data_IF_785918787584
#
_entry.id   IF_785918787584
#
_cell.length_a   1.000
_cell.length_b   1.000
_cell.length_c   1.000
_cell.angle_alpha   90.00
_cell.angle_beta   90.00
_cell.angle_gamma   90.00
#
_symmetry.space_group_name_H-M   'P 1'
#
loop_
_entity.id
_entity.type
_entity.pdbx_description
1 polymer ?
#
# COMPACT_ATOMS: atom_id res chain seq x y z
N UNK A 1 -11.79 -52.71 22.82
CA UNK A 1 -11.63 -52.02 21.71
C UNK A 1 -11.93 -50.70 21.54
N UNK A 2 -13.44 -49.90 22.51
CA UNK A 2 -13.58 -48.96 22.52
C UNK A 2 -12.18 -47.47 22.86
N UNK A 3 -12.07 -47.64 24.08
CA UNK A 3 -10.80 -47.06 24.54
C UNK A 3 -9.34 -47.11 23.37
N UNK A 4 -9.37 -48.25 22.99
CA UNK A 4 -8.20 -47.67 21.76
C UNK A 4 -7.92 -47.25 20.52
N UNK A 5 -9.73 -47.37 19.80
CA UNK A 5 -9.72 -46.38 19.00
C UNK A 5 -10.04 -45.14 19.30
N UNK A 6 -10.38 -44.70 20.48
CA UNK A 6 -10.25 -43.13 20.92
C UNK A 6 -8.75 -42.92 20.99
N UNK A 7 -8.02 -43.68 21.64
CA UNK A 7 -6.19 -43.31 21.44
C UNK A 7 -6.11 -43.19 19.81
N UNK A 8 -6.26 -44.13 19.02
CA UNK A 8 -5.73 -44.09 17.36
C UNK A 8 -6.91 -43.12 17.26
N UNK A 9 -7.41 -42.46 17.33
CA UNK A 9 -7.69 -41.34 16.61
C UNK A 9 -7.26 -40.24 17.12
N UNK A 10 -6.50 -40.02 18.64
CA UNK A 10 -5.96 -38.78 19.07
C UNK A 10 -4.67 -38.93 18.43
N UNK A 11 -3.77 -39.88 18.44
CA UNK A 11 -2.45 -40.16 18.10
C UNK A 11 -2.49 -39.81 16.57
N UNK A 12 -3.51 -40.21 15.50
CA UNK A 12 -4.06 -39.68 14.35
C UNK A 12 -3.81 -38.55 13.82
N UNK A 13 -4.71 -37.74 14.92
CA UNK A 13 -4.69 -36.45 14.76
C UNK A 13 -3.50 -35.72 15.12
N UNK A 14 -2.44 -36.22 16.25
CA UNK A 14 -1.42 -35.65 16.53
C UNK A 14 -0.19 -35.93 15.63
N UNK A 15 -0.21 -36.98 14.32
CA UNK A 15 0.55 -37.57 14.05
C UNK A 15 1.05 -36.64 12.15
N UNK A 16 -0.84 -36.13 12.31
CA UNK A 16 -0.89 -35.60 11.21
C UNK A 16 -0.08 -33.80 11.37
N UNK A 17 0.55 -33.73 12.13
CA UNK A 17 1.36 -32.31 12.55
C UNK A 17 2.60 -32.52 13.44
N UNK A 18 3.19 -33.68 13.00
CA UNK A 18 4.47 -34.00 13.55
C UNK A 18 5.55 -34.63 12.27
N UNK A 19 5.89 -33.90 12.27
CA UNK A 19 7.38 -33.76 10.86
C UNK A 19 7.68 -35.48 9.93
N UNK A 20 7.56 -36.33 11.02
CA UNK A 20 8.02 -37.64 10.31
C UNK A 20 6.62 -38.48 10.30
N UNK A 21 5.16 -38.11 10.39
CA UNK A 21 3.54 -38.19 9.93
C UNK A 21 3.53 -39.48 10.91
N UNK A 22 4.21 -40.02 11.51
CA UNK A 22 4.69 -41.42 12.23
C UNK A 22 4.48 -40.61 14.03
N UNK A 23 3.63 -42.02 14.51
CA UNK A 23 3.64 -42.11 15.91
C UNK A 23 3.77 -43.47 16.62
N UNK A 24 4.88 -44.15 17.32
CA UNK A 24 4.54 -45.31 17.70
C UNK A 24 4.45 -45.26 19.47
N UNK A 25 3.83 -46.45 19.37
CA UNK A 25 3.33 -46.43 21.33
C UNK A 25 3.56 -47.89 21.48
N UNK A 26 3.32 -48.02 22.97
CA UNK A 26 3.29 -49.62 23.42
C UNK A 26 1.36 -49.73 23.46
N UNK A 27 0.58 -50.84 23.42
CA UNK A 27 -0.57 -51.77 23.97
C UNK A 27 -0.27 -52.87 23.90
N UNK A 28 -0.73 -53.27 25.02
CA UNK A 28 -0.24 -55.16 25.38
C UNK A 28 1.09 -55.09 25.67
N UNK A 29 2.01 -54.66 25.50
CA UNK A 29 3.34 -54.99 25.24
C UNK A 29 4.15 -55.03 23.79
N UNK A 30 3.07 -54.67 22.52
CA UNK A 30 3.14 -54.82 21.65
C UNK A 30 3.38 -53.04 21.06
N UNK A 31 4.42 -53.31 20.42
CA UNK A 31 4.70 -51.80 19.46
C UNK A 31 3.82 -51.76 18.50
N UNK A 32 2.80 -50.72 18.50
CA UNK A 32 1.83 -50.40 17.73
C UNK A 32 2.23 -48.98 16.82
N UNK A 33 1.92 -48.63 15.62
CA UNK A 33 2.35 -47.44 15.07
C UNK A 33 1.27 -47.14 14.57
N UNK A 34 1.16 -45.89 14.19
CA UNK A 34 0.38 -45.01 13.49
C UNK A 34 0.39 -44.06 12.16
N UNK A 35 0.55 -44.44 10.87
CA UNK A 35 0.73 -43.98 9.80
C UNK A 35 -0.64 -43.15 8.94
N UNK A 36 -0.35 -42.17 8.40
CA UNK A 36 -1.29 -41.24 7.50
C UNK A 36 -1.50 -41.93 6.35
N UNK A 37 -0.60 -42.79 5.61
CA UNK A 37 -0.81 -43.64 4.31
C UNK A 37 -1.24 -44.31 4.06
N UNK A 38 -2.27 -45.07 5.06
CA UNK A 38 -3.08 -45.89 4.78
C UNK A 38 -5.03 -45.86 5.55
N UNK A 39 -5.69 -44.79 4.64
CA UNK A 39 -7.25 -44.56 5.52
C UNK A 39 -7.67 -45.40 4.76
N UNK A 40 -7.79 -46.11 3.95
CA UNK A 40 -8.49 -47.35 3.37
C UNK A 40 -8.06 -48.73 4.11
N UNK A 41 -7.51 -48.32 5.45
CA UNK A 41 -7.69 -49.64 6.27
C UNK A 41 -8.55 -49.80 7.31
N UNK A 42 -9.62 -48.45 7.55
CA UNK A 42 -10.93 -48.38 8.10
C UNK A 42 -12.15 -48.25 7.79
N UNK A 43 -13.23 -48.54 8.14
CA UNK A 43 -14.46 -48.22 7.43
C UNK A 43 -14.64 -46.92 7.40
N UNK A 44 -15.72 -46.89 6.07
CA UNK A 44 -15.90 -45.28 5.39
C UNK A 44 -16.45 -44.42 6.82
N UNK A 45 -17.26 -45.37 7.82
CA UNK A 45 -17.73 -44.23 8.90
C UNK A 45 -17.17 -43.81 10.08
N UNK A 46 -15.61 -44.29 10.19
CA UNK A 46 -15.21 -44.43 10.94
C UNK A 46 -14.16 -42.96 11.40
N UNK A 47 -14.37 -42.48 12.55
CA UNK A 47 -13.79 -41.42 12.48
C UNK A 47 -12.07 -41.07 12.26
N UNK A 48 -11.35 -42.00 12.02
CA UNK A 48 -10.46 -42.53 11.59
C UNK A 48 -10.17 -42.14 10.45
N UNK A 49 -10.83 -42.84 9.30
CA UNK A 49 -11.08 -42.43 7.85
C UNK A 49 -11.41 -40.93 7.34
N UNK A 50 -12.44 -40.58 8.00
CA UNK A 50 -12.95 -39.78 8.10
C UNK A 50 -12.15 -38.18 8.20
N UNK A 51 -11.65 -38.50 9.60
CA UNK A 51 -10.59 -37.09 9.93
C UNK A 51 -9.69 -37.19 8.95
N UNK A 52 -9.29 -38.52 8.09
CA UNK A 52 -7.73 -38.34 7.12
C UNK A 52 -8.44 -37.88 5.65
N UNK A 53 -10.24 -37.97 5.60
CA UNK A 53 -10.64 -37.77 3.92
C UNK A 53 -10.93 -35.98 4.33
N UNK A 54 -10.67 -35.39 5.95
CA UNK A 54 -11.25 -34.40 5.99
C UNK A 54 -9.61 -33.51 5.65
N UNK A 55 -8.92 -34.22 6.38
CA UNK A 55 -6.88 -33.44 6.08
C UNK A 55 -7.09 -33.63 4.29
N UNK A 56 -7.07 -34.16 3.21
CA UNK A 56 -7.24 -34.49 2.01
C UNK A 56 -8.24 -34.53 1.67
N UNK A 57 -9.22 -33.55 1.32
CA UNK A 57 -10.42 -33.69 0.77
C UNK A 57 -10.50 -33.89 -1.11
N UNK A 58 -9.15 -33.85 -1.73
CA UNK A 58 -9.18 -34.15 -2.73
C UNK A 58 -8.77 -35.67 -3.43
N UNK A 59 -9.12 -36.30 -2.24
CA UNK A 59 -9.08 -37.84 -2.25
C UNK A 59 -10.59 -38.53 -1.88
N UNK A 60 -11.27 -37.31 -2.27
CA UNK A 60 -12.78 -38.21 -1.70
C UNK A 60 -13.01 -37.93 -3.48
N UNK A 61 -14.29 -39.24 -4.06
CA UNK A 61 -14.47 -39.18 -5.16
C UNK A 61 -15.87 -38.45 -5.13
N UNK A 62 -15.99 -38.57 -6.67
CA UNK A 62 -17.22 -37.48 -6.89
C UNK A 62 -18.67 -37.73 -6.11
N UNK A 63 -18.35 -39.32 -6.15
CA UNK A 63 -20.16 -40.44 -6.19
C UNK A 63 -19.94 -39.47 -4.57
N UNK A 64 -18.93 -39.82 -3.68
CA UNK A 64 -19.32 -39.71 -2.24
C UNK A 64 -19.77 -38.49 -2.08
N UNK A 65 -19.08 -37.24 -3.13
CA UNK A 65 -19.49 -36.08 -2.71
C UNK A 65 -20.86 -35.84 -3.25
N UNK A 66 -21.29 -36.44 -4.46
CA UNK A 66 -23.00 -36.28 -4.87
C UNK A 66 -23.32 -36.48 -3.11
N UNK A 67 -23.19 -37.73 -3.07
CA UNK A 67 -24.40 -38.21 -1.58
C UNK A 67 -24.56 -37.37 -0.59
N UNK A 68 -22.95 -37.03 -0.35
CA UNK A 68 -23.05 -35.66 0.41
C UNK A 68 -24.29 -34.59 0.66
N UNK A 69 -24.30 -33.92 -0.73
CA UNK A 69 -25.06 -32.97 -1.09
C UNK A 69 -26.07 -33.67 -1.20
N UNK A 70 -26.92 -34.37 -1.59
CA UNK A 70 -27.72 -35.31 -2.03
C UNK A 70 -28.68 -35.58 -0.14
N UNK A 71 -27.72 -35.82 0.73
CA UNK A 71 -27.91 -35.82 2.33
C UNK A 71 -28.15 -34.64 2.87
N UNK A 72 -27.51 -33.63 2.55
CA UNK A 72 -27.51 -32.34 2.84
C UNK A 72 -28.64 -31.50 2.60
N UNK A 73 -29.59 -31.92 2.00
CA UNK A 73 -31.37 -31.41 1.71
C UNK A 73 -31.92 -31.95 2.18
N UNK A 74 -32.25 -32.91 3.43
CA UNK A 74 -33.07 -33.91 4.04
C UNK A 74 -33.22 -33.01 5.34
N UNK A 75 -33.84 -33.55 6.43
CA UNK A 75 -34.40 -32.93 7.98
C UNK A 75 -32.90 -33.25 8.57
N UNK A 76 -32.50 -34.25 8.81
CA UNK A 76 -31.94 -35.19 9.66
C UNK A 76 -30.34 -34.99 9.14
N UNK A 77 -29.56 -33.62 9.04
CA UNK A 77 -28.56 -33.84 7.88
C UNK A 77 -27.28 -33.53 8.77
N UNK A 78 -26.36 -35.14 8.80
CA UNK A 78 -25.18 -35.07 9.72
C UNK A 78 -24.40 -33.75 9.03
N UNK A 79 -24.10 -32.67 10.20
CA UNK A 79 -23.45 -31.82 10.28
C UNK A 79 -22.17 -31.94 9.37
N UNK A 80 -21.67 -33.05 9.79
CA UNK A 80 -20.12 -33.49 9.35
C UNK A 80 -19.82 -33.17 8.06
N UNK A 81 -21.11 -33.81 7.38
CA UNK A 81 -21.34 -33.97 5.58
C UNK A 81 -20.91 -32.20 5.50
N UNK A 82 -21.86 -31.40 6.20
CA UNK A 82 -21.51 -29.88 5.84
C UNK A 82 -19.95 -29.63 6.02
N UNK A 83 -19.68 -29.91 6.71
CA UNK A 83 -18.52 -29.10 7.14
C UNK A 83 -17.31 -29.70 6.13
N UNK A 84 -17.91 -30.84 5.62
CA UNK A 84 -16.30 -31.52 4.98
C UNK A 84 -16.63 -31.06 3.38
N UNK A 85 -18.12 -30.78 2.98
CA UNK A 85 -18.64 -29.93 1.58
C UNK A 85 -17.95 -28.72 1.59
N UNK A 86 -17.84 -27.99 2.99
CA UNK A 86 -17.34 -26.57 3.13
C UNK A 86 -15.58 -26.53 2.89
N UNK A 87 -15.19 -27.64 3.15
CA UNK A 87 -13.60 -27.76 3.40
C UNK A 87 -13.79 -28.38 1.62
N UNK A 88 -14.18 -29.15 1.50
CA UNK A 88 -14.23 -29.44 -0.26
C UNK A 88 -14.18 -28.62 -1.34
N UNK A 89 -15.43 -27.65 -0.93
CA UNK A 89 -15.69 -26.42 -1.78
C UNK A 89 -14.05 -25.26 -1.93
N UNK A 90 -13.88 -25.03 -0.55
CA UNK A 90 -12.61 -24.07 -0.18
C UNK A 90 -11.23 -24.44 -0.36
N UNK A 91 -11.16 -25.85 -1.00
CA UNK A 91 -10.03 -26.08 -1.66
C UNK A 91 -9.97 -26.70 -2.74
N UNK A 92 -10.77 -27.59 -3.67
CA UNK A 92 -11.01 -28.21 -4.35
C UNK A 92 -11.60 -27.46 -5.72
N UNK A 93 -13.15 -27.25 -5.28
CA UNK A 93 -13.68 -26.47 -6.63
C UNK A 93 -13.42 -25.40 -6.82
N UNK A 94 -12.99 -24.14 -5.21
CA UNK A 94 -13.20 -22.89 -5.41
C UNK A 94 -14.48 -22.26 -5.65
N UNK A 95 -15.60 -23.30 -5.67
CA UNK A 95 -17.25 -22.02 -5.87
C UNK A 95 -17.63 -21.31 -4.58
N UNK A 96 -17.80 -20.17 -5.16
CA UNK A 96 -18.08 -19.10 -4.16
C UNK A 96 -19.98 -19.69 -3.76
N UNK A 97 -20.38 -20.34 -5.08
CA UNK A 97 -21.80 -20.39 -5.11
C UNK A 97 -22.43 -21.21 -4.00
N UNK A 98 -21.68 -22.82 -4.21
CA UNK A 98 -21.31 -23.74 -3.36
C UNK A 98 -21.34 -23.47 -1.99
N UNK A 99 -20.38 -22.72 -1.15
CA UNK A 99 -19.63 -21.81 -0.20
C UNK A 99 -21.39 -21.19 0.30
N UNK A 100 -21.51 -20.58 -0.42
CA UNK A 100 -23.09 -19.41 -0.07
C UNK A 100 -24.17 -20.22 0.04
N UNK A 101 -24.75 -21.39 -0.52
CA UNK A 101 -25.22 -22.26 -0.60
C UNK A 101 -25.39 -23.09 0.63
N UNK A 102 -24.24 -23.89 1.06
CA UNK A 102 -24.20 -24.13 2.11
C UNK A 102 -24.02 -23.42 3.22
N UNK A 103 -23.60 -22.33 3.29
CA UNK A 103 -23.74 -21.47 4.36
C UNK A 103 -25.14 -21.02 4.79
N UNK A 104 -26.22 -20.75 3.99
CA UNK A 104 -27.46 -20.78 3.71
C UNK A 104 -28.21 -21.97 4.40
N UNK A 105 -27.67 -22.92 4.28
CA UNK A 105 -28.16 -24.35 4.69
C UNK A 105 -27.34 -24.72 6.33
N UNK A 106 -26.58 -24.50 6.39
CA UNK A 106 -26.15 -24.25 7.81
C UNK A 106 -27.15 -23.30 9.00
N UNK A 107 -26.97 -22.11 8.12
CA UNK A 107 -28.11 -21.46 8.89
C UNK A 107 -29.32 -21.63 9.35
N UNK A 108 -30.07 -22.56 8.47
CA UNK A 108 -31.37 -23.04 8.27
C UNK A 108 -31.34 -24.44 9.35
N UNK A 109 -30.50 -25.09 9.39
CA UNK A 109 -30.01 -26.09 10.53
C UNK A 109 -29.64 -25.54 12.05
N UNK A 110 -29.47 -24.44 11.87
CA UNK A 110 -29.03 -23.90 13.59
C UNK A 110 -30.21 -23.17 13.90
N UNK A 111 -30.85 -22.60 12.79
CA UNK A 111 -31.92 -21.80 13.40
C UNK A 111 -33.36 -22.93 13.82
N UNK A 112 -33.37 -23.96 12.74
CA UNK A 112 -34.06 -25.31 13.42
C UNK A 112 -33.67 -25.40 14.36
N UNK A 113 -32.54 -26.09 14.92
CA UNK A 113 -32.28 -26.43 15.98
C UNK A 113 -32.42 -25.24 17.38
N UNK A 114 -31.94 -24.00 16.94
CA UNK A 114 -32.49 -23.55 18.45
C UNK A 114 -34.07 -22.96 19.00
N UNK A 115 -35.00 -23.50 17.48
CA UNK A 115 -36.48 -23.65 18.33
C UNK A 115 -36.78 -25.35 18.22
N UNK A 116 -35.50 -26.14 18.62
CA UNK A 116 -35.99 -27.80 18.69
C UNK A 116 -36.30 -27.74 20.46
N UNK A 117 -36.39 -28.71 20.68
CA UNK A 117 -36.17 -29.58 21.72
C UNK A 117 -34.92 -30.38 22.51
N UNK A 118 -33.89 -30.85 21.62
CA UNK A 118 -32.93 -31.43 21.66
C UNK A 118 -31.71 -30.92 22.17
N UNK A 119 -32.13 -29.69 23.09
CA UNK A 119 -31.14 -28.87 24.00
C UNK A 119 -30.69 -29.98 24.89
N UNK A 120 -28.99 -29.35 24.80
CA UNK A 120 -27.81 -29.88 25.74
C UNK A 120 -27.18 -29.44 25.67
N UNK A 121 -25.79 -28.93 26.61
CA UNK A 121 -24.90 -28.28 26.48
C UNK A 121 -23.51 -28.81 25.53
N UNK A 122 -23.53 -30.27 25.20
CA UNK A 122 -22.85 -30.57 24.02
C UNK A 122 -23.64 -30.44 22.51
N UNK A 123 -24.77 -30.58 22.19
CA UNK A 123 -25.42 -29.84 21.10
C UNK A 123 -25.10 -28.65 21.05
N UNK A 124 -25.47 -28.08 22.10
CA UNK A 124 -25.71 -26.32 22.14
C UNK A 124 -24.11 -25.53 21.34
N UNK A 125 -23.11 -26.16 22.33
CA UNK A 125 -21.49 -26.31 21.68
C UNK A 125 -21.48 -26.38 20.38
N UNK A 126 -22.16 -27.56 19.92
CA UNK A 126 -21.97 -27.99 18.60
C UNK A 126 -22.49 -27.04 17.61
N UNK A 127 -23.63 -26.36 18.06
CA UNK A 127 -24.74 -25.42 17.32
C UNK A 127 -23.74 -24.24 17.08
N UNK A 128 -23.27 -23.50 18.03
CA UNK A 128 -22.38 -22.91 17.93
C UNK A 128 -21.15 -22.44 17.53
N UNK A 129 -20.32 -23.52 17.91
CA UNK A 129 -18.77 -23.57 17.35
C UNK A 129 -19.22 -24.07 15.68
N UNK A 130 -20.06 -24.74 15.05
CA UNK A 130 -21.01 -25.14 13.74
C UNK A 130 -20.89 -23.91 12.98
N UNK A 131 -21.38 -23.35 13.02
CA UNK A 131 -21.84 -21.62 13.17
C UNK A 131 -21.08 -20.98 12.99
N UNK A 132 -20.13 -20.77 13.72
CA UNK A 132 -18.99 -19.96 13.79
C UNK A 132 -17.71 -20.65 12.66
N UNK A 133 -17.38 -22.05 12.92
CA UNK A 133 -16.56 -22.76 11.63
C UNK A 133 -17.05 -22.25 10.13
N UNK A 134 -18.66 -22.13 9.80
CA UNK A 134 -19.26 -21.88 8.55
C UNK A 134 -18.66 -20.79 8.20
N UNK A 135 -18.92 -19.62 8.99
CA UNK A 135 -18.98 -18.17 8.54
C UNK A 135 -16.96 -17.87 8.48
N UNK A 136 -16.51 -18.37 9.67
CA UNK A 136 -15.23 -18.64 9.21
C UNK A 136 -14.42 -19.12 7.96
N UNK A 137 -14.73 -20.16 7.65
CA UNK A 137 -14.47 -20.86 6.07
C UNK A 137 -14.83 -20.47 4.85
N UNK A 138 -16.16 -19.35 4.85
CA UNK A 138 -16.11 -18.67 3.59
C UNK A 138 -15.65 -17.34 3.91
N UNK A 139 -15.59 -16.63 4.92
CA UNK A 139 -14.23 -15.34 5.13
C UNK A 139 -13.11 -15.81 5.15
N UNK A 140 -12.25 -17.02 5.07
CA UNK A 140 -11.35 -17.25 4.99
C UNK A 140 -10.41 -17.60 3.43
N UNK A 141 -11.90 -18.19 2.54
CA UNK A 141 -12.14 -18.48 1.26
C UNK A 141 -12.46 -16.99 0.53
N UNK A 142 -12.84 -16.18 0.80
CA UNK A 142 -12.81 -14.79 0.05
C UNK A 142 -11.63 -13.80 0.31
N UNK A 143 -11.57 -14.15 1.38
CA UNK A 143 -9.48 -13.32 1.63
C UNK A 143 -8.54 -13.80 1.20
N UNK A 144 -9.02 -15.28 0.29
CA UNK A 144 -7.63 -15.81 -0.07
C UNK A 144 -8.05 -16.02 -1.81
N UNK A 145 -8.81 -16.57 -2.58
CA UNK A 145 -9.66 -16.83 -3.55
C UNK A 145 -10.39 -15.67 -4.52
N UNK A 146 -11.37 -14.98 -3.61
CA UNK A 146 -12.03 -13.97 -4.74
C UNK A 146 -11.68 -12.58 -5.10
N UNK A 147 -11.71 -12.60 -6.28
CA UNK A 147 -11.15 -11.40 -7.31
C UNK A 147 -11.34 -10.30 -7.00
N UNK A 148 -13.03 -10.24 -6.64
CA UNK A 148 -13.63 -8.88 -6.68
C UNK A 148 -14.33 -8.43 -5.10
N UNK A 149 -13.27 -9.37 -4.19
CA UNK A 149 -13.86 -8.80 -2.81
C UNK A 149 -12.59 -7.73 -2.00
N UNK A 150 -13.44 -6.63 -1.85
CA UNK A 150 -12.33 -5.76 -1.74
C UNK A 150 -12.57 -6.16 0.02
N UNK A 151 -11.20 -4.60 0.51
CA UNK A 151 -11.01 -3.87 1.54
C UNK A 151 -12.73 -4.15 2.45
N UNK A 152 -14.02 -3.14 1.91
CA UNK A 152 -15.11 -2.78 2.77
C UNK A 152 -15.68 -3.77 2.49
N UNK A 153 -15.71 -5.01 1.56
CA UNK A 153 -16.64 -6.18 1.78
C UNK A 153 -16.17 -7.00 3.12
N UNK A 154 -14.79 -6.85 3.12
CA UNK A 154 -13.73 -7.75 4.57
C UNK A 154 -14.34 -7.01 5.51
N UNK A 155 -14.27 -5.92 5.63
CA UNK A 155 -14.82 -5.07 7.07
C UNK A 155 -16.36 -5.41 7.19
N UNK A 156 -17.29 -5.71 6.51
CA UNK A 156 -18.65 -5.88 6.75
C UNK A 156 -18.87 -7.20 6.91
N UNK A 157 -18.20 -8.21 6.14
CA UNK A 157 -17.99 -9.93 6.75
C UNK A 157 -17.03 -9.63 8.24
N UNK A 158 -16.35 -9.33 8.46
CA UNK A 158 -15.46 -9.34 9.61
C UNK A 158 -16.57 -8.70 11.13
N UNK A 159 -17.47 -7.38 10.77
CA UNK A 159 -18.27 -7.46 11.47
C UNK A 159 -19.44 -8.69 11.16
N UNK A 160 -19.78 -9.31 10.59
CA UNK A 160 -20.71 -9.95 10.61
C UNK A 160 -20.17 -11.39 11.69
N UNK A 161 -19.10 -11.70 11.79
CA UNK A 161 -18.59 -12.82 12.16
C UNK A 161 -18.31 -11.78 14.01
N UNK A 162 -17.72 -10.80 14.01
CA UNK A 162 -17.62 -10.11 15.46
C UNK A 162 -19.47 -10.30 16.26
N UNK A 163 -20.24 -9.91 15.16
CA UNK A 163 -21.48 -10.26 15.96
C UNK A 163 -22.02 -12.16 15.90
N UNK A 164 -21.44 -12.77 15.05
CA UNK A 164 -21.57 -13.74 15.73
C UNK A 164 -20.75 -14.58 16.69
N UNK A 165 -19.55 -14.22 17.07
CA UNK A 165 -18.86 -14.44 17.78
C UNK A 165 -19.78 -13.89 19.34
N UNK A 166 -19.99 -12.88 19.10
CA UNK A 166 -20.59 -12.30 20.64
C UNK A 166 -21.93 -12.93 20.70
N UNK A 167 -23.03 -13.75 19.69
CA UNK A 167 -24.10 -14.41 19.72
C UNK A 167 -23.46 -15.96 20.60
N UNK A 168 -22.30 -16.48 20.08
CA UNK A 168 -22.00 -17.83 20.30
C UNK A 168 -21.61 -18.05 21.60
N UNK A 169 -20.50 -16.79 22.02
CA UNK A 169 -19.57 -17.05 22.80
C UNK A 169 -18.46 -17.41 22.93
N UNK A 170 -17.94 -17.75 21.33
CA UNK A 170 -16.71 -18.72 20.96
C UNK A 170 -16.00 -17.35 20.29
N UNK A 171 -15.07 -16.74 20.90
CA UNK A 171 -14.28 -15.59 20.45
C UNK A 171 -13.04 -16.52 19.87
N UNK A 172 -13.09 -16.95 18.80
CA UNK A 172 -12.25 -17.70 17.52
C UNK A 172 -11.38 -16.31 16.91
N UNK A 173 -9.82 -16.56 16.62
CA UNK A 173 -8.65 -15.98 16.57
C UNK A 173 -8.26 -15.75 14.75
N UNK A 174 -8.94 -16.59 14.56
CA UNK A 174 -8.24 -17.60 12.98
C UNK A 174 -8.97 -16.37 11.88
N UNK A 175 -10.40 -15.17 12.08
CA UNK A 175 -11.23 -14.36 11.53
C UNK A 175 -10.04 -13.11 11.60
N UNK A 176 -9.58 -13.01 12.64
CA UNK A 176 -8.86 -11.81 12.77
C UNK A 176 -7.31 -12.12 12.10
N UNK A 177 -6.71 -13.54 11.99
CA UNK A 177 -5.42 -13.81 11.77
C UNK A 177 -5.78 -13.87 10.26
N UNK A 178 -6.82 -13.74 9.57
CA UNK A 178 -7.22 -14.13 8.49
C UNK A 178 -7.17 -12.31 7.61
N UNK A 179 -7.70 -11.27 8.54
CA UNK A 179 -8.08 -9.89 8.25
C UNK A 179 -6.50 -9.09 8.26
N UNK A 180 -5.75 -9.47 9.11
CA UNK A 180 -4.55 -8.95 9.72
C UNK A 180 -3.54 -9.55 8.04
N UNK A 181 -3.92 -11.01 7.61
CA UNK A 181 -3.21 -11.24 6.44
C UNK A 181 -3.31 -10.74 5.25
N UNK A 182 -4.86 -10.46 4.94
CA UNK A 182 -5.72 -9.57 3.81
C UNK A 182 -5.20 -8.23 3.62
N UNK A 183 -5.12 -7.63 5.17
CA UNK A 183 -5.09 -6.31 5.06
C UNK A 183 -3.64 -5.64 4.83
N UNK A 184 -2.25 -6.62 5.27
CA UNK A 184 -0.93 -6.25 4.92
C UNK A 184 -0.78 -6.48 3.53
N UNK A 185 -1.18 -7.50 2.64
CA UNK A 185 -1.35 -7.45 1.58
C UNK A 185 -1.85 -6.41 0.64
N UNK A 186 -3.18 -5.73 0.93
CA UNK A 186 -4.17 -4.78 0.41
C UNK A 186 -2.68 -3.68 0.35
N UNK A 187 -1.67 -3.05 1.91
CA UNK A 187 -1.27 -2.12 1.90
C UNK A 187 0.57 -2.43 1.22
N UNK A 188 0.73 -3.87 1.30
CA UNK A 188 1.76 -3.92 0.46
C UNK A 188 2.00 -3.79 -1.17
N UNK A 189 0.52 -3.85 -1.66
CA UNK A 189 0.04 -3.59 -3.09
C UNK A 189 0.02 -2.34 -3.20
N UNK A 190 -0.47 -1.43 -2.31
CA UNK A 190 -0.67 0.22 -2.47
C UNK A 190 1.14 0.73 -2.23
N UNK A 191 1.61 0.32 -1.62
CA UNK A 191 2.97 0.41 -1.32
C UNK A 191 4.17 0.30 -2.60
N UNK A 192 3.47 -1.15 -3.42
CA UNK A 192 4.16 -1.42 -4.58
C UNK A 192 3.98 -0.36 -6.00
N UNK A 193 3.04 0.37 -5.85
CA UNK A 193 2.54 1.45 -6.70
C UNK A 193 3.15 2.87 -6.85
N UNK A 194 3.75 3.28 -7.82
CA UNK A 194 4.29 4.47 -8.47
C UNK A 194 3.86 5.74 -7.67
N UNK A 195 2.70 5.70 -7.51
CA UNK A 195 1.53 6.95 -7.57
C UNK A 195 1.55 6.38 -5.01
N UNK A 196 1.36 8.41 -5.15
CA UNK A 196 1.32 8.02 -3.89
C UNK A 196 -0.51 7.49 -3.18
N UNK A 197 -0.60 6.23 -2.66
CA UNK A 197 -1.90 6.09 -2.07
C UNK A 197 -1.85 5.99 -0.26
N UNK A 198 -2.92 6.74 0.31
CA UNK A 198 -3.09 7.23 1.64
C UNK A 198 -3.60 5.66 2.40
N UNK A 199 -2.46 5.15 2.95
CA UNK A 199 -2.96 3.40 3.29
C UNK A 199 -3.39 3.74 4.90
N UNK A 200 -3.24 5.43 5.71
CA UNK A 200 -2.76 5.63 6.69
C UNK A 200 -4.48 4.88 7.63
N UNK A 201 -5.42 4.78 6.72
CA UNK A 201 -6.65 4.41 7.21
C UNK A 201 -6.50 2.43 7.41
N UNK A 202 -5.91 2.17 6.79
CA UNK A 202 -5.32 0.37 6.76
C UNK A 202 -4.65 0.13 7.63
N UNK A 203 -3.65 1.05 8.09
CA UNK A 203 -2.90 0.89 9.24
C UNK A 203 -3.28 0.94 10.46
N UNK A 204 -4.39 1.80 10.57
CA UNK A 204 -5.26 2.15 12.11
C UNK A 204 -5.76 0.94 11.78
N UNK A 205 -6.81 0.48 10.76
CA UNK A 205 -7.60 -0.76 10.91
C UNK A 205 -6.91 -1.88 11.67
N UNK A 206 -5.64 -2.05 10.69
CA UNK A 206 -4.65 -3.12 11.32
C UNK A 206 -4.37 -3.21 12.43
N UNK A 207 -4.09 -2.52 13.05
CA UNK A 207 -3.89 -2.29 14.49
C UNK A 207 -4.66 -2.95 15.38
N UNK A 208 -6.35 -2.33 14.99
CA UNK A 208 -7.37 -2.74 15.70
C UNK A 208 -7.66 -4.01 15.52
N UNK A 209 -7.23 -5.02 14.37
CA UNK A 209 -7.33 -6.04 13.64
C UNK A 209 -6.12 -6.94 14.64
N UNK A 210 -5.43 -6.44 14.60
CA UNK A 210 -4.16 -7.10 15.80
C UNK A 210 -4.09 -6.91 17.14
N UNK A 211 -4.98 -6.15 17.75
CA UNK A 211 -5.68 -6.05 19.22
C UNK A 211 -6.32 -7.06 19.41
N UNK A 212 -7.78 -7.68 18.45
CA UNK A 212 -8.39 -8.43 18.30
C UNK A 212 -8.28 -9.33 18.36
N UNK A 213 -7.15 -9.91 17.48
CA UNK A 213 -6.16 -11.33 17.38
C UNK A 213 -5.62 -11.28 18.73
N UNK A 214 -4.85 -10.47 19.30
CA UNK A 214 -4.02 -11.18 20.19
C UNK A 214 -5.22 -11.56 21.68
N UNK A 215 -6.47 -10.52 21.83
CA UNK A 215 -7.41 -11.12 22.82
C UNK A 215 -8.18 -12.08 22.30
N UNK A 216 -8.14 -12.62 21.09
CA UNK A 216 -8.83 -13.76 20.79
C UNK A 216 -7.54 -15.23 20.93
N UNK A 217 -6.62 -15.00 20.60
CA UNK A 217 -5.72 -15.96 21.16
C UNK A 217 -5.43 -16.05 22.66
N UNK A 218 -5.53 -14.91 23.73
CA UNK A 218 -5.57 -15.22 24.77
C UNK A 218 -7.01 -15.94 25.67
N UNK A 219 -7.82 -15.69 24.57
CA UNK A 219 -8.93 -16.52 24.95
C UNK A 219 -8.83 -18.05 24.74
N UNK A 220 -8.55 -18.19 23.69
CA UNK A 220 -8.56 -19.86 23.10
C UNK A 220 -7.52 -20.29 23.89
N UNK A 221 -6.59 -19.56 24.09
CA UNK A 221 -5.33 -19.87 25.27
C UNK A 221 -6.32 -20.82 26.81
N UNK A 222 -7.03 -19.81 27.21
CA UNK A 222 -7.96 -19.63 28.44
C UNK A 222 -8.95 -21.08 28.45
N UNK A 223 -9.84 -20.82 27.36
CA UNK A 223 -10.87 -21.96 27.19
C UNK A 223 -10.57 -22.87 26.97
N UNK A 224 -9.41 -22.92 25.69
CA UNK A 224 -9.19 -24.41 24.49
C UNK A 224 -10.55 -24.92 23.97
N UNK A 225 -11.29 -23.98 23.49
CA UNK A 225 -12.14 -24.40 22.91
C UNK A 225 -12.38 -25.02 21.55
N UNK A 226 -13.27 -26.11 21.32
CA UNK A 226 -13.45 -27.18 19.73
C UNK A 226 -14.01 -25.84 19.19
N UNK A 227 -12.91 -25.30 18.33
CA UNK A 227 -13.20 -24.54 17.06
C UNK A 227 -14.35 -25.42 15.80
N UNK A 228 -14.39 -26.59 15.66
CA UNK A 228 -15.89 -27.03 15.35
C UNK A 228 -15.78 -28.31 16.68
N UNK A 229 -17.32 -28.17 16.97
CA UNK A 229 -17.67 -29.82 17.83
C UNK A 229 -19.08 -29.67 16.91
N UNK A 230 -19.38 -31.52 16.60
CA UNK A 230 -20.60 -31.69 16.36
C UNK A 230 -21.63 -32.47 17.18
N UNK A 231 -23.11 -32.46 16.77
CA UNK A 231 -23.87 -33.08 17.51
C UNK A 231 -23.56 -34.42 18.31
N UNK A 232 -24.19 -34.94 19.52
CA UNK A 232 -23.49 -35.53 20.68
C UNK A 232 -23.26 -37.24 19.73
N UNK A 233 -24.57 -37.31 18.91
CA UNK A 233 -25.05 -38.54 17.97
C UNK A 233 -24.00 -38.60 16.52
N UNK A 234 -23.52 -37.66 16.23
CA UNK A 234 -22.53 -37.50 14.97
C UNK A 234 -21.02 -37.07 15.72
N UNK A 235 -21.22 -37.67 17.29
CA UNK A 235 -19.72 -37.71 17.68
C UNK A 235 -19.16 -39.15 19.01
N UNK A 236 -20.26 -40.03 17.98
CA UNK A 236 -20.57 -40.93 19.36
C UNK A 236 -20.36 -42.62 18.40
N UNK A 237 -19.65 -43.30 18.55
CA UNK A 237 -19.30 -44.54 18.41
C UNK A 237 -19.78 -45.14 19.28
N UNK A 238 -21.11 -46.38 18.20
CA UNK A 238 -21.21 -47.95 19.14
C UNK A 238 -20.50 -48.44 18.75
N UNK A 239 -19.98 -49.52 19.35
CA UNK A 239 -19.19 -51.02 19.54
C UNK A 239 -20.11 -52.10 20.09
N UNK A 240 -20.23 -53.03 18.99
CA UNK A 240 -21.16 -54.28 19.16
C UNK A 240 -21.27 -54.68 20.33
N UNK A 241 -19.72 -55.39 20.92
CA UNK A 241 -19.27 -55.79 22.24
C UNK A 241 -19.38 -54.69 23.16
N UNK A 242 -20.36 -53.60 23.28
CA UNK A 242 -20.35 -52.83 24.61
C UNK A 242 -22.02 -51.73 24.53
N UNK A 243 -22.82 -52.17 25.40
CA UNK A 243 -24.23 -51.44 25.73
C UNK A 243 -23.49 -49.50 25.17
N UNK A 244 -22.73 -49.03 25.43
CA UNK A 244 -22.74 -47.74 25.82
C UNK A 244 -21.39 -47.54 24.59
N UNK A 245 -21.94 -45.71 24.26
CA UNK A 245 -21.77 -45.06 23.29
C UNK A 245 -20.73 -44.00 23.59
N UNK A 246 -18.99 -44.95 22.69
CA UNK A 246 -17.94 -43.75 23.28
C UNK A 246 -18.40 -42.71 22.36
N UNK A 247 -18.04 -41.85 23.38
CA UNK A 247 -17.70 -40.08 22.72
C UNK A 247 -16.59 -39.12 22.18
N UNK A 248 -16.47 -39.30 21.18
CA UNK A 248 -15.54 -38.66 20.69
C UNK A 248 -15.58 -37.19 20.38
N UNK A 249 -15.54 -36.29 21.44
CA UNK A 249 -15.27 -34.67 20.85
C UNK A 249 -14.95 -34.16 19.79
N UNK A 250 -15.23 -33.71 19.08
CA UNK A 250 -14.43 -32.66 18.10
C UNK A 250 -14.10 -33.76 16.89
N UNK A 251 -14.06 -34.98 16.22
CA UNK A 251 -13.75 -35.50 15.52
C UNK A 251 -12.86 -34.84 14.29
N UNK A 252 -13.24 -33.87 13.76
CA UNK A 252 -12.84 -32.79 12.67
C UNK A 252 -11.75 -31.49 13.19
N UNK A 253 -11.69 -31.21 14.66
CA UNK A 253 -10.72 -29.87 15.35
C UNK A 253 -9.45 -30.23 15.15
N UNK A 254 -8.40 -29.86 14.37
CA UNK A 254 -7.15 -30.18 14.45
C UNK A 254 -6.47 -29.73 15.67
N UNK A 255 -4.80 -29.98 16.19
CA UNK A 255 -4.71 -29.37 17.47
C UNK A 255 -4.23 -27.80 17.35
N UNK A 256 -4.82 -26.90 18.51
CA UNK A 256 -4.17 -26.27 18.24
C UNK A 256 -2.53 -25.49 18.76
N UNK A 257 -1.56 -25.39 18.01
CA UNK A 257 -0.59 -25.03 18.13
C UNK A 257 -0.24 -23.82 18.46
N UNK A 258 -0.64 -23.01 19.86
CA UNK A 258 0.07 -22.02 20.65
C UNK A 258 1.15 -21.23 20.78
N UNK A 259 2.21 -22.20 20.57
CA UNK A 259 3.44 -21.64 20.45
C UNK A 259 3.91 -20.84 18.70
N UNK A 260 3.19 -21.19 17.90
CA UNK A 260 3.42 -20.63 16.57
C UNK A 260 2.47 -19.29 16.46
N UNK A 261 1.32 -19.34 17.36
CA UNK A 261 0.39 -18.11 17.81
C UNK A 261 1.04 -17.02 18.46
N UNK A 262 2.21 -17.30 19.57
CA UNK A 262 3.15 -16.47 20.02
C UNK A 262 3.93 -15.28 19.25
N UNK A 263 4.61 -16.63 18.17
CA UNK A 263 5.77 -16.38 16.94
C UNK A 263 4.86 -15.13 16.13
N UNK A 264 3.98 -15.42 15.48
CA UNK A 264 2.54 -15.07 14.98
C UNK A 264 2.38 -13.44 15.13
N UNK A 265 2.53 -13.17 16.76
CA UNK A 265 1.85 -12.45 17.43
C UNK A 265 3.09 -11.28 17.62
N UNK A 266 4.40 -11.71 17.56
CA UNK A 266 5.66 -11.13 17.75
C UNK A 266 6.01 -10.22 16.00
N UNK A 267 5.53 -11.56 15.05
CA UNK A 267 5.91 -11.32 13.42
C UNK A 267 5.08 -9.82 12.86
N UNK A 268 3.64 -10.20 13.29
CA UNK A 268 2.40 -9.32 13.51
C UNK A 268 2.97 -7.82 13.73
N UNK A 269 3.06 -7.62 15.49
CA UNK A 269 4.04 -6.90 15.63
C UNK A 269 4.82 -5.24 15.06
N UNK A 270 5.91 -6.57 15.00
CA UNK A 270 7.06 -5.92 14.08
C UNK A 270 6.56 -5.69 12.46
N UNK A 271 6.02 -6.62 11.48
CA UNK A 271 5.30 -6.24 10.61
C UNK A 271 4.32 -4.87 10.55
N UNK A 272 3.92 -4.48 11.69
CA UNK A 272 2.99 -3.47 11.83
C UNK A 272 3.61 -2.42 11.98
N UNK A 273 4.58 -2.74 12.88
CA UNK A 273 5.71 -1.38 12.93
C UNK A 273 6.29 -1.07 11.88
N UNK A 274 6.53 -2.04 11.15
CA UNK A 274 7.35 -1.33 9.76
C UNK A 274 6.21 -0.70 8.38
N UNK A 275 5.12 -1.01 8.67
CA UNK A 275 4.15 -0.39 8.11
C UNK A 275 3.79 0.84 8.40
N UNK A 276 3.50 0.79 9.74
CA UNK A 276 3.38 2.55 10.05
C UNK A 276 5.00 3.62 10.23
N UNK A 277 5.74 3.01 9.87
CA UNK A 277 7.09 3.63 9.46
C UNK A 277 6.81 3.98 7.80
N UNK A 278 6.23 3.50 7.41
CA UNK A 278 5.99 3.43 5.47
C UNK A 278 5.60 4.01 5.45
N UNK A 279 4.19 4.48 6.03
CA UNK A 279 2.64 5.11 5.98
C UNK A 279 3.26 6.44 6.20
N UNK A 280 3.90 6.84 7.42
CA UNK A 280 5.12 8.05 7.59
C UNK A 280 5.55 8.52 6.71
N UNK A 281 6.52 7.54 6.44
CA UNK A 281 7.83 7.94 5.28
C UNK A 281 7.01 8.45 3.89
N UNK A 282 5.94 7.84 3.26
CA UNK A 282 5.68 8.51 2.14
C UNK A 282 4.45 9.78 2.36
N UNK A 283 3.93 9.77 4.08
CA UNK A 283 3.61 10.93 3.82
C UNK A 283 4.75 12.39 3.74
N UNK A 284 5.28 12.18 4.20
CA UNK A 284 6.87 13.11 4.27
C UNK A 284 7.07 13.29 3.14
N UNK A 285 7.18 11.79 1.91
CA UNK A 285 7.72 12.13 0.98
C UNK A 285 6.64 13.07 -0.31
N UNK A 286 5.37 12.68 0.14
CA UNK A 286 4.32 13.66 -0.78
C UNK A 286 4.72 14.67 -0.40
N UNK A 287 4.74 15.55 1.06
CA UNK A 287 5.13 16.73 1.47
C UNK A 287 6.46 17.74 0.96
N UNK A 288 7.83 16.42 0.51
CA UNK A 288 8.50 17.21 0.45
C UNK A 288 8.45 17.68 -1.78
N UNK A 289 7.66 16.10 -2.52
CA UNK A 289 7.06 16.49 -3.56
C UNK A 289 6.26 18.06 -3.54
N UNK A 290 5.61 18.39 -2.88
CA UNK A 290 4.41 19.26 -3.12
C UNK A 290 5.63 20.93 -2.32
N UNK A 291 6.66 20.66 -1.88
CA UNK A 291 7.48 21.65 -0.95
C UNK A 291 8.36 21.56 -2.52
N UNK A 292 8.96 21.05 -3.34
CA UNK A 292 9.66 20.66 -4.68
C UNK A 292 8.89 21.80 -5.63
N UNK A 293 7.64 21.21 -5.84
CA UNK A 293 6.82 22.12 -6.85
C UNK A 293 6.92 23.68 -6.57
N UNK A 294 6.18 23.89 -5.18
CA UNK A 294 6.73 25.54 -4.40
C UNK A 294 7.46 26.12 -4.78
N UNK A 295 8.51 25.15 -4.86
CA UNK A 295 9.97 25.97 -5.34
C UNK A 295 10.23 26.20 -6.19
N UNK A 296 10.23 25.01 -7.08
CA UNK A 296 10.15 25.45 -8.31
C UNK A 296 9.35 26.10 -9.52
N UNK A 297 8.17 26.67 -8.74
CA UNK A 297 7.39 27.49 -9.11
C UNK A 297 7.54 28.88 -8.92
N UNK A 298 8.22 28.85 -7.38
CA UNK A 298 8.82 30.30 -6.34
C UNK A 298 10.15 30.94 -7.31
N UNK A 299 10.71 30.10 -7.86
CA UNK A 299 12.10 29.96 -8.82
C UNK A 299 12.04 30.77 -10.02
N UNK A 300 10.79 29.89 -10.70
CA UNK A 300 10.34 30.83 -11.72
C UNK A 300 10.04 32.11 -12.05
N UNK A 301 9.02 32.42 -10.93
CA UNK A 301 9.00 33.92 -10.35
C UNK A 301 9.88 34.83 -10.11
N UNK A 302 10.56 34.24 -9.32
CA UNK A 302 11.71 35.22 -8.66
C UNK A 302 12.86 35.51 -9.92
N UNK A 303 13.40 34.60 -10.84
CA UNK A 303 13.57 34.74 -12.28
C UNK A 303 12.68 35.35 -12.86
N UNK A 304 11.39 35.72 -13.08
CA UNK A 304 10.65 36.98 -13.69
C UNK A 304 10.99 38.21 -12.94
N UNK A 305 10.81 38.42 -12.24
CA UNK A 305 10.75 39.60 -11.20
C UNK A 305 12.10 40.20 -11.51
N UNK A 306 13.28 39.45 -11.05
CA UNK A 306 14.44 39.49 -11.25
C UNK A 306 15.02 40.29 -12.28
N UNK A 307 14.76 39.33 -13.98
CA UNK A 307 14.85 40.31 -15.21
C UNK A 307 14.12 41.21 -15.31
N UNK A 308 13.12 41.71 -14.55
CA UNK A 308 12.35 43.04 -14.58
C UNK A 308 13.26 43.85 -14.03
N UNK A 309 13.55 43.84 -12.85
CA UNK A 309 14.50 44.75 -11.82
C UNK A 309 15.53 44.73 -12.64
N UNK A 310 16.38 43.72 -13.45
CA UNK A 310 17.96 44.55 -14.15
C UNK A 310 17.51 45.15 -15.23
N UNK A 311 16.06 45.00 -15.94
CA UNK A 311 15.52 45.80 -17.17
C UNK A 311 16.05 47.32 -16.77
N UNK A 312 15.32 47.11 -15.52
CA UNK A 312 14.38 48.95 -14.98
C UNK A 312 15.47 49.49 -14.71
N UNK A 313 16.67 48.84 -13.72
CA UNK A 313 18.06 49.24 -13.37
C UNK A 313 18.84 49.58 -14.57
N UNK A 314 19.24 48.74 -15.49
CA UNK A 314 19.94 48.76 -16.45
C UNK A 314 19.61 50.12 -17.54
N UNK A 315 18.36 49.81 -17.59
CA UNK A 315 17.80 51.59 -18.08
C UNK A 315 18.40 52.97 -17.76
N UNK A 316 17.60 52.71 -15.76
CA UNK A 316 17.96 53.82 -15.15
C UNK A 316 19.40 54.21 -15.46
N UNK A 317 20.34 53.15 -14.87
CA UNK A 317 21.82 53.77 -15.49
C UNK A 317 22.02 54.51 -16.62
N UNK A 318 21.81 53.80 -17.78
CA UNK A 318 21.85 54.29 -19.01
C UNK A 318 20.97 55.85 -19.17
N UNK A 319 20.10 56.40 -18.38
CA UNK A 319 19.28 57.09 -18.45
C UNK A 319 20.83 58.45 -17.77
N UNK A 320 20.68 58.25 -16.46
CA UNK A 320 21.64 58.75 -15.69
C UNK A 320 23.37 58.69 -16.81
N UNK A 321 23.49 58.15 -17.28
CA UNK A 321 25.12 58.25 -18.11
C UNK A 321 24.81 59.20 -19.57
N UNK A 322 23.49 59.63 -19.74
CA UNK A 322 23.49 60.38 -20.96
C UNK A 322 23.68 61.49 -20.29
N UNK A 323 22.54 61.56 -19.28
CA UNK A 323 22.47 63.18 -18.59
C UNK A 323 23.72 64.10 -17.99
N UNK A 324 24.35 63.00 -16.94
CA UNK A 324 25.66 63.34 -16.51
C UNK A 324 26.95 63.22 -17.61
N UNK A 325 26.85 61.96 -18.27
CA UNK A 325 28.36 61.81 -18.84
C UNK A 325 28.70 62.56 -20.27
N UNK A 326 27.34 63.86 -20.29
CA UNK A 326 27.72 64.83 -22.10
C UNK A 326 28.04 66.26 -20.81
N UNK A 327 29.37 66.18 -21.27
CA UNK A 327 29.87 68.01 -20.54
C UNK A 327 29.51 69.30 -21.21
N UNK A 328 28.26 69.19 -20.94
CA UNK A 328 28.10 71.38 -21.08
C UNK A 328 27.68 71.58 -22.78
N UNK A 329 28.06 70.77 -23.68
CA UNK A 329 27.88 70.93 -25.22
C UNK A 329 26.85 70.51 -26.25
N UNK A 330 26.12 69.46 -25.36
CA UNK A 330 25.21 68.65 -26.22
C UNK A 330 24.44 69.38 -25.87
N UNK A 331 23.05 69.99 -26.50
CA UNK A 331 21.62 70.55 -26.20
C UNK A 331 20.48 69.38 -25.70
N UNK A 332 19.50 70.02 -24.49
CA UNK A 332 18.45 69.52 -24.07
C UNK A 332 18.15 68.71 -25.20
N UNK A 333 17.54 68.55 -26.49
CA UNK A 333 17.02 68.49 -27.20
C UNK A 333 17.83 66.99 -27.71
N UNK A 334 19.09 67.20 -28.23
CA UNK A 334 20.02 66.18 -28.09
C UNK A 334 20.18 65.40 -27.22
N UNK A 335 20.05 65.32 -26.31
CA UNK A 335 19.93 64.66 -24.96
C UNK A 335 19.01 63.52 -25.03
N UNK A 336 17.80 64.53 -25.51
CA UNK A 336 16.58 63.87 -25.32
C UNK A 336 16.24 62.54 -26.60
N UNK A 337 17.09 63.20 -27.80
CA UNK A 337 16.95 62.23 -28.81
C UNK A 337 18.21 60.89 -28.90
N UNK A 338 19.14 61.07 -27.75
CA UNK A 338 19.35 59.98 -27.37
C UNK A 338 19.10 59.02 -26.06
N UNK A 339 17.49 59.74 -25.42
CA UNK A 339 16.86 59.07 -24.27
C UNK A 339 16.13 58.65 -25.18
N UNK A 340 15.44 58.82 -26.48
CA UNK A 340 14.53 57.91 -27.60
C UNK A 340 15.01 57.23 -28.16
N UNK A 341 16.70 56.75 -28.56
CA UNK A 341 17.17 55.92 -29.15
C UNK A 341 17.58 55.10 -27.94
N UNK A 342 17.67 55.24 -26.94
CA UNK A 342 18.16 53.98 -25.81
C UNK A 342 16.81 53.38 -25.62
N UNK A 343 15.81 53.72 -25.47
CA UNK A 343 14.66 53.61 -25.48
C UNK A 343 13.85 52.48 -26.52
N UNK A 344 14.21 53.21 -27.71
CA UNK A 344 14.67 52.07 -29.56
C UNK A 344 15.24 50.83 -28.62
N UNK A 345 16.27 51.06 -28.41
CA UNK A 345 17.59 49.96 -28.19
C UNK A 345 16.92 48.68 -27.29
N UNK A 346 16.64 49.29 -26.02
CA UNK A 346 15.54 48.77 -24.91
C UNK A 346 14.54 47.66 -25.31
N UNK A 347 13.50 48.63 -26.34
CA UNK A 347 12.35 47.60 -26.53
C UNK A 347 12.93 46.77 -27.67
N UNK A 348 13.86 47.07 -28.34
CA UNK A 348 14.34 45.98 -29.33
C UNK A 348 15.09 44.79 -28.43
N UNK A 349 15.64 44.82 -27.43
CA UNK A 349 16.12 43.73 -26.61
C UNK A 349 15.07 43.43 -25.46
N UNK A 350 14.33 43.88 -25.16
CA UNK A 350 13.18 43.43 -24.34
C UNK A 350 12.28 42.08 -25.48
N UNK A 351 12.23 42.61 -26.82
CA UNK A 351 11.60 41.84 -27.58
C UNK A 351 12.46 40.84 -28.50
N UNK A 352 13.56 41.11 -28.09
CA UNK A 352 13.98 39.36 -28.34
C UNK A 352 14.40 38.82 -27.09
N UNK A 353 14.45 39.10 -26.11
CA UNK A 353 14.40 38.29 -25.09
C UNK A 353 12.73 37.90 -24.77
N UNK A 354 11.86 38.25 -25.20
CA UNK A 354 10.56 37.80 -25.29
C UNK A 354 10.37 36.45 -25.76
N UNK A 355 11.01 36.90 -27.39
CA UNK A 355 11.07 35.46 -28.04
C UNK A 355 11.49 34.62 -27.60
N UNK A 356 13.19 34.77 -27.40
CA UNK A 356 13.79 33.70 -26.70
C UNK A 356 13.75 32.70 -25.69
N UNK A 357 12.43 33.62 -24.55
CA UNK A 357 11.94 32.64 -23.09
C UNK A 357 11.05 31.92 -23.26
N UNK A 358 10.38 32.01 -24.95
CA UNK A 358 8.91 31.40 -25.27
C UNK A 358 8.66 29.88 -25.75
N UNK A 359 8.47 28.83 -25.14
CA UNK A 359 7.91 27.73 -25.58
C UNK A 359 6.69 27.37 -26.49
N UNK A 360 5.97 28.35 -26.45
CA UNK A 360 4.48 28.10 -27.07
C UNK A 360 4.66 29.46 -28.02
N UNK A 361 4.41 29.09 -29.12
CA UNK A 361 3.69 30.13 -30.16
C UNK A 361 2.36 30.45 -30.17
N UNK A 362 2.18 31.84 -30.54
CA UNK A 362 0.78 32.73 -30.42
C UNK A 362 0.33 33.67 -31.56
N UNK A 363 0.09 33.24 -32.67
CA UNK A 363 -0.47 34.14 -33.72
C UNK A 363 -0.75 35.58 -33.61
N UNK A 364 -1.69 35.73 -32.80
CA UNK A 364 -1.93 37.11 -32.41
C UNK A 364 -0.83 38.10 -31.79
N UNK A 365 -0.46 37.54 -31.02
CA UNK A 365 1.12 38.45 -29.67
C UNK A 365 2.16 38.21 -31.17
N UNK A 366 2.41 37.15 -32.08
CA UNK A 366 3.57 37.76 -32.49
C UNK A 366 3.06 38.84 -33.57
N UNK A 367 1.79 39.13 -34.19
CA UNK A 367 1.51 40.43 -34.91
C UNK A 367 1.71 41.27 -34.51
N UNK A 368 1.28 41.46 -32.75
CA UNK A 368 1.38 43.05 -32.10
C UNK A 368 2.75 43.38 -32.08
N UNK A 369 3.73 42.49 -32.29
CA UNK A 369 5.41 42.36 -31.95
C UNK A 369 5.75 42.69 -32.60
N UNK A 370 5.62 42.29 -34.48
CA UNK A 370 6.04 43.14 -35.36
C UNK A 370 5.87 44.26 -35.95
N UNK A 371 4.53 44.44 -35.79
CA UNK A 371 4.22 46.11 -35.13
C UNK A 371 5.02 46.59 -34.92
N UNK A 372 5.46 46.40 -33.24
CA UNK A 372 6.26 47.38 -32.45
C UNK A 372 7.51 47.16 -32.68
N UNK A 373 8.07 46.01 -33.60
CA UNK A 373 9.11 46.16 -33.90
C UNK A 373 9.20 47.07 -35.31
N UNK A 374 8.39 47.04 -36.08
CA UNK A 374 8.63 47.80 -36.78
C UNK A 374 8.41 49.93 -36.78
N UNK A 375 7.52 49.93 -35.95
CA UNK A 375 7.50 51.11 -35.31
C UNK A 375 8.91 51.90 -34.78
N UNK A 376 9.72 51.03 -34.14
CA UNK A 376 10.70 51.20 -33.49
C UNK A 376 11.60 51.65 -34.23
N UNK A 377 11.92 51.07 -35.51
CA UNK A 377 12.44 50.98 -36.40
C UNK A 377 12.09 52.05 -37.58
N UNK A 378 11.39 52.34 -37.35
CA UNK A 378 10.61 54.17 -37.95
C UNK A 378 11.00 55.18 -37.15
N UNK A 379 10.89 55.37 -36.09
CA UNK A 379 11.22 55.62 -34.96
C UNK A 379 12.65 56.50 -35.13
N UNK A 380 13.70 55.47 -35.34
CA UNK A 380 15.05 55.98 -35.11
C UNK A 380 15.20 56.67 -36.69
N UNK A 381 14.73 56.01 -37.93
CA UNK A 381 14.71 56.52 -39.38
C UNK A 381 14.64 58.03 -39.01
N UNK A 382 13.52 58.08 -38.61
CA UNK A 382 13.16 59.53 -38.04
C UNK A 382 14.18 60.08 -37.65
N UNK A 383 14.52 60.05 -36.59
CA UNK A 383 15.88 60.26 -35.80
C UNK A 383 17.31 60.96 -36.21
N UNK A 384 17.58 59.81 -37.36
CA UNK A 384 18.37 59.95 -38.22
C UNK A 384 18.46 60.67 -39.55
N UNK A 385 16.93 61.78 -39.39
CA UNK A 385 16.74 62.03 -40.85
C UNK A 385 16.80 63.89 -40.78
N UNK A 386 16.76 64.41 -39.36
CA UNK A 386 16.74 65.87 -39.16
C UNK A 386 18.33 66.30 -39.71
N UNK A 387 17.94 67.43 -40.51
CA UNK A 387 19.17 68.01 -41.01
C UNK A 387 19.62 68.63 -39.98
N UNK A 388 21.28 68.63 -39.84
CA UNK A 388 22.14 69.31 -39.47
C UNK A 388 22.72 70.74 -40.21
N UNK A 389 21.89 72.11 -39.85
CA UNK A 389 22.40 72.83 -40.16
C UNK A 389 23.50 73.69 -40.74
N UNK A 390 24.23 73.67 -41.62
CA UNK A 390 24.98 74.76 -41.80
C UNK A 390 26.21 75.48 -41.38
N UNK A 391 27.41 74.76 -41.37
CA UNK A 391 28.55 75.63 -41.15
C UNK A 391 29.84 75.39 -42.41
N UNK A 392 30.20 76.71 -42.65
CA UNK A 392 30.92 77.13 -44.27
C UNK A 392 32.28 76.21 -43.41
N UNK A 393 33.43 76.71 -43.92
CA UNK A 393 34.41 76.03 -44.15
C UNK A 393 35.41 77.52 -43.72
N UNK A 394 36.29 77.65 -42.68
CA UNK A 394 37.53 78.27 -43.05
C UNK A 394 39.05 77.27 -42.56
N UNK A 395 39.95 78.10 -43.72
CA UNK A 395 41.16 77.15 -43.51
C UNK A 395 42.37 77.90 -42.81
N UNK A 396 43.23 77.36 -42.21
CA UNK A 396 44.39 77.44 -41.86
C UNK A 396 45.62 76.66 -41.18
N UNK A 397 46.47 76.51 -42.49
CA UNK A 397 47.71 75.72 -42.47
C UNK A 397 49.03 76.15 -41.22
N UNK A 398 49.06 75.72 -40.18
CA UNK A 398 50.71 75.51 -39.98
C UNK A 398 51.22 74.41 -38.84
N UNK A 399 51.50 73.49 -39.81
CA UNK A 399 53.12 72.65 -39.54
C UNK A 399 54.40 73.51 -38.79
N UNK A 400 54.53 73.10 -37.46
CA UNK A 400 56.10 72.83 -37.20
C UNK A 400 56.48 72.23 -35.57
N UNK A 401 57.44 71.83 -35.45
CA UNK A 401 58.67 71.35 -34.37
C UNK A 401 57.83 70.44 -33.67
N UNK A 402 58.27 69.28 -33.71
CA UNK A 402 59.21 68.19 -33.23
C UNK A 402 59.93 68.62 -31.74
N UNK A 403 60.12 67.23 -31.48
CA UNK A 403 61.23 66.70 -29.91
C UNK A 403 61.02 67.30 -28.84
N UNK A 404 60.83 66.06 -27.79
CA UNK A 404 61.86 65.91 -26.62
C UNK A 404 61.37 64.90 -26.02
N UNK A 405 61.73 63.92 -25.41
CA UNK A 405 63.09 63.61 -24.73
C UNK A 405 62.79 64.09 -23.36
N UNK A 406 62.92 63.37 -22.24
CA UNK A 406 63.81 62.36 -22.02
C UNK A 406 63.69 61.70 -20.05
N UNK A 407 63.07 60.65 -19.25
CA UNK A 407 63.28 59.59 -19.88
C UNK A 407 62.43 58.52 -18.60
N UNK A 408 62.65 57.30 -17.62
CA UNK A 408 63.96 56.68 -17.03
C UNK A 408 63.33 55.85 -16.72
N UNK A 409 63.99 54.40 -17.23
CA UNK A 409 64.50 53.16 -16.27
C UNK A 409 63.40 52.28 -15.75
N UNK A 410 63.44 51.05 -15.85
CA UNK A 410 63.41 49.75 -15.71
C UNK A 410 64.13 48.79 -14.07
N UNK A 411 62.88 47.88 -13.30
CA UNK A 411 63.65 46.78 -12.84
C UNK A 411 64.28 47.26 -11.88
N UNK A 412 64.02 46.80 -10.55
CA UNK A 412 65.51 46.15 -9.83
C UNK A 412 65.22 44.85 -8.64
N UNK A 413 65.42 43.68 -9.35
CA UNK A 413 65.79 42.89 -8.47
C UNK A 413 65.23 42.52 -6.99
N UNK A 414 64.28 41.67 -6.85
CA UNK A 414 64.71 40.23 -6.59
C UNK A 414 64.80 40.23 -5.16
N UNK A 415 63.68 39.34 -3.71
CA UNK A 415 64.44 38.38 -3.12
C UNK A 415 63.94 39.53 -1.53
N UNK A 416 62.77 39.41 -0.77
CA UNK A 416 62.94 38.54 0.34
C UNK A 416 61.61 38.29 1.00
N UNK A 417 61.11 37.14 1.85
CA UNK A 417 60.13 36.18 2.39
C UNK A 417 61.14 35.78 3.61
N UNK A 418 59.77 35.13 3.76
CA UNK A 418 58.62 35.14 4.48
C UNK A 418 57.83 35.35 5.72
N UNK A 419 56.38 34.85 5.68
CA UNK A 419 55.64 34.43 7.16
C UNK A 419 55.27 35.69 8.35
N UNK A 420 54.42 36.07 8.43
CA UNK A 420 53.44 35.30 9.59
C UNK A 420 52.09 35.43 9.68
N UNK A 421 51.01 33.82 9.52
CA UNK A 421 50.15 33.43 9.70
C UNK A 421 48.60 34.24 9.86
N UNK A 422 47.61 33.22 9.37
CA UNK A 422 46.47 33.83 9.70
C UNK A 422 45.43 33.26 10.98
N UNK A 423 44.99 33.79 11.76
CA UNK A 423 43.80 33.31 12.86
C UNK A 423 42.49 35.10 13.08
N UNK A 424 41.70 34.15 13.26
CA UNK A 424 41.16 33.46 13.52
C UNK A 424 39.64 33.46 13.70
#
# INVERSE_FOLDING_TARGET
MAVLTKVELLLSKLSAFFDNKKISYYHDWKLETIELGCPDKYPKEDFRFLFQKYLEPSSLDNITILEWQQDSLQQDVSMWKLAFLMRYYTKCTNSIEQIDNLLRLAIHHHDEYERGNEHNVVNDCASRSFLNYMYNSRFSFLCQHEKDYTYELMKVDLQKIESIQAQTLIYNYHPYQTALNYVIKEIESKLSHVQFEDISQLVCDLKKYYKKFKTNVAWCKKYQPYLVQLRYNFSSVKFDDCDFKTYCPSSFCRPLRFKDLDEDIISYASKIAFLENESKNQNNRKLILDAKSKIDNMEHKNMEQMGLFITITTFLVGLLSIFIGNDGSVSIIEKMHYVIALGCILTVFVCVGYFAVRDKYDTKKSCLFVLLMFLSSCSVLEICRSPSDNKEYETVNKQDSCRQLQSIDIDNVRNSQPIIKATK
#
